data_IF_312036806633
#
_entry.id   IF_312036806633
#
_cell.length_a   1.000
_cell.length_b   1.000
_cell.length_c   1.000
_cell.angle_alpha   90.00
_cell.angle_beta   90.00
_cell.angle_gamma   90.00
#
_symmetry.space_group_name_H-M   'P 1'
#
loop_
_entity.id
_entity.type
_entity.pdbx_description
1 polymer ?
#
# COMPACT_ATOMS: atom_id res chain seq x y z
N UNK A 1 19.19 -14.45 -10.34
CA UNK A 1 19.13 -13.59 -8.87
C UNK A 1 17.17 -12.74 -8.57
N UNK A 2 16.66 -12.81 -7.75
CA UNK A 2 15.26 -12.86 -7.12
C UNK A 2 15.88 -11.50 -6.55
N UNK A 3 14.84 -10.65 -7.03
CA UNK A 3 14.94 -9.08 -6.68
C UNK A 3 13.90 -8.68 -5.45
N UNK A 4 14.04 -8.34 -4.80
CA UNK A 4 13.39 -8.20 -3.25
C UNK A 4 13.20 -6.70 -3.35
N UNK A 5 13.21 -6.23 -4.53
CA UNK A 5 12.51 -4.56 -4.27
C UNK A 5 10.98 -4.47 -5.60
N UNK A 6 10.58 -3.72 -5.10
CA UNK A 6 9.36 -3.66 -5.52
C UNK A 6 10.04 -3.33 -7.16
N UNK A 7 8.77 -3.27 -8.71
CA UNK A 7 9.57 -3.13 -9.60
C UNK A 7 7.94 -2.41 -10.53
N UNK A 8 8.34 -1.89 -11.69
CA UNK A 8 7.35 -0.96 -11.81
C UNK A 8 5.79 -2.28 -11.95
N UNK A 9 5.86 -3.29 -12.67
CA UNK A 9 5.11 -4.37 -12.77
C UNK A 9 4.26 -4.56 -11.50
N UNK A 10 4.80 -4.49 -10.31
CA UNK A 10 3.83 -4.58 -9.09
C UNK A 10 3.48 -3.35 -8.88
N UNK A 11 4.18 -2.13 -8.81
CA UNK A 11 2.83 -0.90 -8.93
C UNK A 11 2.21 -1.21 -9.28
N UNK A 12 2.11 -1.02 -11.01
CA UNK A 12 1.39 -1.55 -11.56
C UNK A 12 -0.17 -2.62 -11.48
N UNK A 13 0.10 -3.60 -10.72
CA UNK A 13 -0.83 -4.84 -10.50
C UNK A 13 -0.80 -3.74 -9.10
N UNK A 14 -0.54 -3.32 -8.48
CA UNK A 14 -1.20 -2.96 -6.50
C UNK A 14 -2.20 -2.02 -7.56
N UNK A 15 -1.74 -0.89 -8.25
CA UNK A 15 -2.41 0.48 -8.47
C UNK A 15 -3.73 -0.19 -8.79
N UNK A 16 -3.85 -0.96 -9.79
CA UNK A 16 -5.04 -1.91 -10.73
C UNK A 16 -6.25 -2.50 -9.43
N UNK A 17 -5.29 -3.12 -8.41
CA UNK A 17 -5.85 -4.07 -7.84
C UNK A 17 -6.69 -3.28 -6.50
N UNK A 18 -5.82 -2.51 -6.09
CA UNK A 18 -6.23 -1.21 -5.00
C UNK A 18 -7.90 -0.70 -5.45
N UNK A 19 -8.34 -0.29 -6.86
CA UNK A 19 -9.31 0.03 -7.30
C UNK A 19 -10.08 -0.70 -7.41
N UNK A 20 -10.05 -2.30 -7.03
CA UNK A 20 -11.04 -3.19 -7.26
C UNK A 20 -11.60 -3.44 -5.96
N UNK A 21 -10.46 -3.29 -4.87
CA UNK A 21 -10.96 -3.63 -3.58
C UNK A 21 -11.76 -2.09 -2.19
N UNK A 22 -12.78 -2.39 -1.59
CA UNK A 22 -13.33 -1.55 -0.88
C UNK A 22 -12.89 -1.07 0.07
N UNK A 23 -12.91 -0.06 1.11
CA UNK A 23 -11.79 1.08 1.79
C UNK A 23 -11.40 0.18 2.70
N UNK A 24 -12.54 -0.43 3.04
CA UNK A 24 -11.93 -1.37 4.37
C UNK A 24 -11.41 -2.63 4.09
N UNK A 25 -11.20 -2.93 3.03
CA UNK A 25 -10.34 -3.87 2.59
C UNK A 25 -8.54 -3.38 2.13
N UNK A 26 -8.80 -2.17 1.43
CA UNK A 26 -7.62 -1.54 1.71
C UNK A 26 -7.18 -1.26 3.14
N UNK A 27 -7.64 -0.59 3.84
CA UNK A 27 -6.88 -0.57 5.50
C UNK A 27 -6.23 -1.52 5.80
N UNK A 28 -7.43 -2.97 5.84
CA UNK A 28 -6.28 -4.32 5.70
C UNK A 28 -5.33 -4.81 5.38
N UNK A 29 -5.50 -4.42 4.13
CA UNK A 29 -3.89 -4.72 3.44
C UNK A 29 -2.75 -3.51 4.06
N UNK A 30 -2.71 -2.35 4.05
CA UNK A 30 -2.10 -1.52 4.49
C UNK A 30 -1.65 -1.61 5.53
N UNK A 31 -2.17 -2.12 6.67
CA UNK A 31 -1.92 -2.23 8.13
C UNK A 31 -0.88 -3.81 7.80
N UNK A 32 -1.67 -4.75 7.16
CA UNK A 32 -0.68 -5.99 6.81
C UNK A 32 0.70 -5.65 6.38
N UNK A 33 0.46 -4.90 5.15
CA UNK A 33 1.93 -4.35 4.42
C UNK A 33 2.86 -3.88 5.76
N UNK A 34 2.61 -2.94 6.17
CA UNK A 34 2.91 -2.27 7.56
C UNK A 34 3.68 -3.00 8.53
N UNK A 35 2.82 -4.43 8.84
CA UNK A 35 3.49 -5.51 10.36
C UNK A 35 4.52 -6.14 9.52
N UNK A 36 4.03 -6.63 8.30
CA UNK A 36 5.51 -7.25 7.48
C UNK A 36 6.69 -6.42 7.50
N UNK A 37 6.44 -5.09 6.88
CA UNK A 37 7.81 -4.60 6.77
C UNK A 37 8.47 -4.34 8.34
N UNK A 38 7.60 -4.10 9.00
CA UNK A 38 8.40 -4.11 10.44
C UNK A 38 8.98 -5.52 10.88
N UNK A 39 8.45 -6.21 10.59
CA UNK A 39 8.86 -7.95 10.56
C UNK A 39 10.37 -7.59 9.94
N UNK A 40 10.49 -7.37 8.92
CA UNK A 40 11.62 -7.10 8.22
C UNK A 40 12.60 -6.18 8.43
N UNK A 41 12.63 -5.10 9.37
CA UNK A 41 13.06 -4.33 9.73
C UNK A 41 14.36 -5.10 10.46
N UNK A 42 15.73 -4.46 10.12
CA UNK A 42 17.09 -4.51 10.54
C UNK A 42 17.75 -5.92 10.57
N UNK A 43 16.85 -6.63 9.47
CA UNK A 43 17.51 -7.98 8.71
C UNK A 43 17.45 -8.64 7.01
N UNK A 44 16.38 -7.30 6.82
CA UNK A 44 16.16 -7.68 4.86
C UNK A 44 15.56 -6.25 4.58
N UNK A 45 16.56 -4.96 4.58
CA UNK A 45 15.86 -4.18 4.26
C UNK A 45 15.32 -3.56 2.72
N UNK A 46 15.70 -4.58 1.69
CA UNK A 46 14.88 -4.99 0.92
C UNK A 46 13.30 -4.76 0.63
N UNK A 47 13.18 -5.75 1.55
CA UNK A 47 12.13 -6.72 1.59
C UNK A 47 11.06 -5.55 2.40
N UNK A 48 11.69 -4.89 2.99
CA UNK A 48 11.01 -3.60 4.38
C UNK A 48 10.77 -2.95 3.16
N UNK A 49 11.63 -2.25 2.38
CA UNK A 49 10.90 -1.23 1.53
C UNK A 49 10.13 -1.79 0.09
N UNK A 50 9.67 -3.07 -0.30
CA UNK A 50 8.65 -3.76 -1.07
C UNK A 50 7.77 -3.72 -0.35
N UNK A 51 7.58 -3.92 0.83
CA UNK A 51 6.52 -4.06 1.87
C UNK A 51 5.50 -2.54 2.28
N UNK A 52 6.74 -1.65 2.39
CA UNK A 52 6.29 -0.35 2.63
C UNK A 52 5.95 0.47 1.30
N UNK A 53 6.04 0.22 -0.05
CA UNK A 53 6.26 0.60 -1.52
C UNK A 53 4.95 0.08 -1.61
N UNK A 54 4.06 -0.99 -0.99
CA UNK A 54 3.04 -1.49 -1.23
C UNK A 54 1.87 -0.70 -0.26
N UNK A 55 2.38 -0.69 0.27
CA UNK A 55 1.36 -0.16 1.65
C UNK A 55 0.90 1.38 1.09
N UNK A 56 2.58 2.29 0.98
CA UNK A 56 2.28 3.50 0.20
C UNK A 56 1.42 3.52 -1.25
N UNK A 57 1.17 2.42 -2.23
CA UNK A 57 0.86 2.10 -2.96
C UNK A 57 -1.18 2.08 -3.09
N UNK A 58 -1.02 1.18 -2.51
CA UNK A 58 -2.95 1.07 -1.12
C UNK A 58 -2.90 2.33 -0.93
N UNK A 59 -2.77 3.07 0.10
CA UNK A 59 -2.46 4.20 0.56
C UNK A 59 -3.11 5.27 -0.36
N UNK A 60 -2.16 5.11 -0.89
CA UNK A 60 -2.47 6.37 -2.26
C UNK A 60 -4.22 6.21 -3.14
N UNK A 61 -4.59 5.11 -3.04
CA UNK A 61 -5.69 5.29 -3.38
C UNK A 61 -6.90 5.46 -2.60
N UNK A 62 -6.76 5.30 -0.75
CA UNK A 62 -7.43 5.72 -0.18
C UNK A 62 -7.43 7.03 0.12
N UNK A 63 -6.39 7.97 -0.25
CA UNK A 63 -6.07 9.32 -0.26
C UNK A 63 -6.91 9.87 -1.62
N UNK A 64 -7.09 9.42 -2.57
CA UNK A 64 -7.73 9.41 -3.45
C UNK A 64 -9.49 10.11 -3.70
N UNK A 65 -10.05 8.80 -2.96
CA UNK A 65 -11.07 8.30 -2.22
C UNK A 65 -11.60 9.17 -1.46
N UNK A 66 -10.66 9.81 -0.28
CA UNK A 66 -11.45 10.53 0.85
C UNK A 66 -10.99 12.21 -0.11
N UNK A 67 -10.30 12.32 -0.67
CA UNK A 67 -10.27 13.87 -1.70
C UNK A 67 -11.36 13.99 -2.44
N UNK A 68 -11.85 13.02 -2.89
CA UNK A 68 -12.91 12.82 -4.12
C UNK A 68 -14.31 12.80 -2.82
N UNK A 69 -14.36 12.74 -1.62
CA UNK A 69 -15.74 12.94 -1.00
C UNK A 69 -16.03 14.52 -0.88
N UNK A 70 -17.08 14.79 -0.19
CA UNK A 70 -17.96 16.22 -0.23
C UNK A 70 -17.17 16.29 1.32
N UNK A 71 -16.72 17.61 1.11
CA UNK A 71 -15.93 18.14 2.38
C UNK A 71 -16.27 17.63 4.03
N UNK A 72 -17.51 17.43 3.56
CA UNK A 72 -18.17 17.04 5.32
C UNK A 72 -18.04 16.00 5.56
N UNK A 73 -17.63 15.08 4.50
CA UNK A 73 -17.27 13.35 4.57
C UNK A 73 -15.89 13.36 4.91
N UNK A 74 -15.20 14.12 4.27
CA UNK A 74 -13.77 13.71 4.50
C UNK A 74 -12.86 13.49 5.82
N UNK A 75 -12.03 12.29 6.06
CA UNK A 75 -11.24 12.34 6.83
C UNK A 75 -10.20 13.15 6.93
N UNK A 76 -9.94 13.75 8.57
CA UNK A 76 -9.19 14.67 8.41
C UNK A 76 -7.28 13.75 9.39
#
# INVERSE_FOLDING_TARGET
>A
MICDHATPADFDRWEAHSKMLDSYSLRYIIADCQKAAANMRGWNPNREGYYLDQASTYGMELTRRNRDLPAALRNR
#
